data_IF_559999113459
#
_entry.id   IF_559999113459
#
_cell.length_a   1.000
_cell.length_b   1.000
_cell.length_c   1.000
_cell.angle_alpha   90.00
_cell.angle_beta   90.00
_cell.angle_gamma   90.00
#
_symmetry.space_group_name_H-M   'P 1'
#
loop_
_entity.id
_entity.type
_entity.pdbx_description
1 polymer ?
#
# COMPACT_ATOMS: atom_id res chain seq x y z
N UNK A 1 5.76 13.15 -11.47
CA UNK A 1 6.10 13.03 -10.01
C UNK A 1 6.90 14.27 -9.52
N UNK A 2 6.18 13.91 -8.01
CA UNK A 2 7.38 15.21 -6.80
C UNK A 2 7.63 13.95 -5.65
N UNK A 3 8.71 14.25 -5.27
CA UNK A 3 9.32 13.35 -4.33
C UNK A 3 9.62 14.20 -3.15
N UNK A 4 9.43 14.23 -1.92
CA UNK A 4 10.32 14.56 -0.55
C UNK A 4 10.81 14.12 0.21
N UNK A 5 11.78 14.07 0.06
CA UNK A 5 12.78 13.67 1.67
C UNK A 5 12.96 14.39 2.58
N UNK A 6 12.17 13.26 3.66
CA UNK A 6 12.31 14.45 5.19
C UNK A 6 12.86 13.28 6.32
N UNK A 7 13.70 13.56 7.19
CA UNK A 7 14.05 13.11 8.43
C UNK A 7 12.80 13.56 9.51
N UNK A 8 11.70 14.12 9.47
CA UNK A 8 10.90 14.31 10.86
C UNK A 8 10.32 15.14 10.37
N UNK A 9 9.34 15.99 11.90
CA UNK A 9 8.66 16.91 11.71
C UNK A 9 8.83 18.20 11.07
N UNK A 10 7.58 18.92 10.21
CA UNK A 10 7.72 19.81 9.82
C UNK A 10 8.09 21.07 11.15
N UNK A 11 8.99 22.10 10.51
CA UNK A 11 8.89 23.25 11.57
C UNK A 11 7.58 23.68 12.30
N UNK A 12 6.99 24.05 11.67
CA UNK A 12 4.92 24.63 12.03
C UNK A 12 4.63 23.16 12.93
N UNK A 13 5.15 22.29 13.39
CA UNK A 13 4.56 21.06 13.74
C UNK A 13 2.92 20.43 13.37
N UNK A 14 2.05 20.02 14.11
CA UNK A 14 1.10 19.54 13.86
C UNK A 14 0.30 20.41 12.87
N UNK A 15 0.30 22.05 12.87
CA UNK A 15 -0.59 22.38 12.08
C UNK A 15 0.34 22.32 11.03
N UNK A 16 1.31 22.32 10.44
CA UNK A 16 2.07 22.18 9.11
C UNK A 16 2.16 20.90 8.55
N UNK A 17 1.47 19.67 9.56
CA UNK A 17 1.16 18.69 8.75
C UNK A 17 -0.35 18.36 8.47
N UNK A 18 -0.72 19.26 9.24
CA UNK A 18 -2.48 19.28 8.94
C UNK A 18 -2.89 19.83 7.51
N UNK A 19 -2.07 21.01 7.36
CA UNK A 19 -1.83 21.87 5.80
C UNK A 19 -1.04 21.24 4.62
N UNK A 20 -0.21 20.41 5.22
CA UNK A 20 0.40 19.81 4.18
C UNK A 20 -0.09 18.83 3.83
N UNK A 21 -0.98 18.12 4.58
CA UNK A 21 -1.79 17.01 4.37
C UNK A 21 -3.17 17.39 3.55
N UNK A 22 -3.50 18.77 3.94
CA UNK A 22 -5.27 19.02 3.54
C UNK A 22 -4.80 20.18 2.10
N UNK A 23 -3.82 20.31 1.94
CA UNK A 23 -2.89 20.60 0.57
C UNK A 23 -2.75 19.43 -0.70
N UNK A 24 -1.85 18.52 -0.05
CA UNK A 24 -2.51 17.35 -0.90
C UNK A 24 -3.76 16.79 -1.11
N UNK A 25 -4.39 16.36 -0.31
CA UNK A 25 -6.01 15.83 -0.14
C UNK A 25 -6.04 16.47 -1.26
N UNK A 26 -6.41 17.73 -1.51
CA UNK A 26 -6.99 19.23 -2.17
C UNK A 26 -6.44 19.53 -3.45
N UNK A 27 -5.32 19.17 -3.60
CA UNK A 27 -4.53 19.61 -5.26
C UNK A 27 -5.34 19.00 -5.91
N UNK A 28 -5.49 20.29 -7.07
CA UNK A 28 -6.09 19.89 -8.71
C UNK A 28 -5.17 19.14 -9.36
N UNK A 29 -5.34 18.07 -9.70
CA UNK A 29 -5.36 16.79 -11.16
C UNK A 29 -3.99 16.00 -10.26
N UNK A 30 -4.52 15.42 -9.30
CA UNK A 30 -3.93 14.59 -8.39
C UNK A 30 -2.74 13.66 -9.02
N UNK A 31 -3.64 12.95 -10.19
CA UNK A 31 -3.08 12.17 -11.17
C UNK A 31 -1.83 12.88 -12.01
N UNK A 32 -1.95 13.81 -12.10
CA UNK A 32 -1.17 14.59 -12.98
C UNK A 32 0.33 15.49 -12.25
N UNK A 33 -0.07 15.52 -10.66
CA UNK A 33 0.71 15.73 -9.49
C UNK A 33 0.91 14.20 -8.40
N UNK A 34 1.48 13.66 -8.66
CA UNK A 34 1.61 12.24 -8.09
C UNK A 34 2.59 13.05 -7.00
N UNK A 35 3.22 12.79 -6.01
CA UNK A 35 3.69 12.87 -4.71
C UNK A 35 4.18 12.08 -4.19
N UNK A 36 5.73 11.24 -3.60
CA UNK A 36 6.05 10.30 -2.98
C UNK A 36 6.71 10.66 -2.03
N UNK A 37 6.45 10.46 -0.68
CA UNK A 37 6.97 10.60 0.37
C UNK A 37 8.10 9.58 0.65
N UNK A 38 9.46 9.86 1.09
CA UNK A 38 10.62 8.90 1.24
C UNK A 38 11.27 9.46 2.84
N UNK A 39 10.81 8.96 3.62
CA UNK A 39 11.27 8.55 4.83
C UNK A 39 12.55 8.36 5.17
N UNK A 40 13.63 9.76 5.63
CA UNK A 40 14.73 9.37 5.92
C UNK A 40 15.32 9.17 7.10
N UNK A 41 15.10 8.45 8.45
CA UNK A 41 15.15 8.76 9.54
C UNK A 41 14.84 7.08 10.16
N UNK A 42 15.61 7.03 11.44
CA UNK A 42 15.23 5.82 11.76
C UNK A 42 14.16 5.85 13.29
N UNK A 43 13.79 6.93 13.24
CA UNK A 43 13.26 7.80 13.92
C UNK A 43 11.60 7.43 13.86
N UNK A 44 11.10 6.29 13.91
CA UNK A 44 9.41 6.25 13.16
C UNK A 44 8.35 7.54 13.45
N UNK A 45 8.33 7.51 14.74
CA UNK A 45 7.00 8.74 15.51
C UNK A 45 7.67 9.83 14.93
N UNK A 46 8.73 10.74 13.91
CA UNK A 46 9.00 11.78 13.26
C UNK A 46 8.22 11.97 11.84
N UNK A 47 8.28 10.28 11.37
CA UNK A 47 7.32 10.19 9.93
C UNK A 47 6.29 10.13 9.61
N UNK A 48 6.01 9.58 10.67
CA UNK A 48 4.44 8.67 10.69
C UNK A 48 3.68 9.72 10.23
N UNK A 49 3.43 11.18 10.12
CA UNK A 49 2.54 12.17 9.63
C UNK A 49 2.63 11.64 7.94
N UNK A 50 3.27 11.14 7.45
CA UNK A 50 4.13 11.37 6.03
C UNK A 50 2.88 10.06 5.71
N UNK A 51 3.07 8.80 6.76
CA UNK A 51 2.33 7.90 6.18
C UNK A 51 0.70 8.00 6.98
N UNK A 52 0.22 8.36 7.54
CA UNK A 52 -1.16 9.35 7.81
C UNK A 52 -1.85 9.92 6.55
N UNK A 53 -0.79 10.82 5.97
CA UNK A 53 -0.85 11.64 5.05
C UNK A 53 -1.21 10.97 3.18
N UNK A 54 -0.31 10.19 3.57
CA UNK A 54 -0.63 8.74 2.15
C UNK A 54 -1.73 8.32 2.19
N UNK A 55 -1.97 7.70 3.17
CA UNK A 55 -3.76 6.96 3.37
C UNK A 55 -5.04 7.75 2.97
N UNK A 56 -4.41 8.79 2.84
CA UNK A 56 -6.71 9.95 2.81
C UNK A 56 -5.35 10.85 1.08
N UNK A 57 -4.55 10.91 0.97
CA UNK A 57 -4.17 11.55 -0.05
C UNK A 57 -4.50 10.72 -1.81
N UNK A 58 -4.65 11.25 -2.31
CA UNK A 58 -4.78 10.31 -3.50
C UNK A 58 -3.53 10.62 -4.41
N UNK A 59 -3.43 9.69 -4.92
CA UNK A 59 -1.60 9.40 -6.26
C UNK A 59 -0.57 10.28 -4.68
N UNK A 60 -0.43 9.56 -3.67
CA UNK A 60 0.02 9.68 -2.76
C UNK A 60 1.21 8.51 -2.20
N UNK A 61 2.52 8.20 -1.72
CA UNK A 61 2.70 7.09 -1.53
C UNK A 61 3.68 7.34 -0.46
N UNK A 62 4.12 6.62 0.24
CA UNK A 62 5.12 6.84 1.68
C UNK A 62 5.80 5.58 0.76
N UNK A 63 7.30 5.74 1.01
CA UNK A 63 8.44 4.86 1.52
C UNK A 63 9.46 4.97 2.76
N UNK A 64 9.57 3.80 3.10
CA UNK A 64 11.02 3.77 4.20
C UNK A 64 11.80 3.00 3.53
N UNK A 65 12.59 2.55 4.65
CA UNK A 65 13.68 1.51 3.89
C UNK A 65 13.55 0.67 3.72
N UNK A 66 14.46 -0.18 2.50
CA UNK A 66 14.07 -1.46 2.00
C UNK A 66 13.66 -2.44 3.43
N UNK A 67 14.26 -3.01 4.24
CA UNK A 67 14.04 -3.85 4.96
C UNK A 67 12.78 -3.34 5.22
N UNK A 68 12.49 -2.37 6.70
CA UNK A 68 10.67 -2.05 6.94
C UNK A 68 9.97 -1.99 5.50
N UNK A 69 10.20 -2.05 4.88
CA UNK A 69 9.24 -1.85 3.45
C UNK A 69 9.23 -3.62 3.32
N UNK A 70 10.42 -4.55 2.78
CA UNK A 70 10.32 -5.72 2.35
C UNK A 70 9.85 -6.88 4.08
N UNK A 71 9.46 -5.72 4.92
CA UNK A 71 8.99 -7.13 6.24
C UNK A 71 7.42 -6.69 5.69
N UNK A 72 7.00 -5.60 5.78
CA UNK A 72 5.05 -5.08 5.58
C UNK A 72 5.10 -6.32 4.07
N UNK A 73 5.90 -5.82 3.07
CA UNK A 73 4.97 -6.21 2.29
C UNK A 73 4.87 -8.20 1.91
N UNK A 74 5.95 -8.87 3.26
CA UNK A 74 5.91 -9.82 3.54
C UNK A 74 4.86 -10.34 4.35
N UNK A 75 4.36 -9.27 5.20
CA UNK A 75 3.59 -9.15 6.44
C UNK A 75 1.71 -9.58 5.65
N UNK A 76 2.42 -8.51 4.62
CA UNK A 76 0.74 -7.96 4.04
C UNK A 76 0.46 -9.15 2.56
N UNK A 77 1.46 -9.49 1.72
CA UNK A 77 0.78 -10.06 0.39
C UNK A 77 1.46 -11.46 0.42
N UNK A 78 2.60 -11.92 1.65
CA UNK A 78 3.08 -13.13 1.73
C UNK A 78 4.14 -13.66 0.92
N UNK A 79 4.50 -14.60 1.12
CA UNK A 79 5.91 -15.29 0.71
C UNK A 79 6.12 -15.59 -0.66
N UNK A 80 4.85 -15.54 -1.69
CA UNK A 80 5.03 -15.56 -2.43
C UNK A 80 5.20 -14.73 -4.13
N UNK A 81 5.26 -13.62 -2.99
CA UNK A 81 5.36 -12.19 -3.74
C UNK A 81 6.60 -12.05 -3.72
N UNK A 82 7.77 -11.93 -4.76
CA UNK A 82 9.25 -11.79 -4.81
C UNK A 82 9.70 -9.95 -4.82
N UNK A 83 9.47 -9.39 -3.53
CA UNK A 83 9.67 -8.59 -3.25
C UNK A 83 11.44 -8.30 -3.49
N UNK A 84 12.06 -7.25 -4.13
CA UNK A 84 13.38 -7.05 -4.08
C UNK A 84 14.03 -5.37 -4.01
N UNK A 85 15.00 -5.23 -4.22
CA UNK A 85 15.44 -4.19 -4.06
C UNK A 85 15.26 -3.38 -5.46
N UNK A 86 15.46 -4.26 -6.38
CA UNK A 86 14.59 -3.62 -7.99
C UNK A 86 13.00 -3.24 -7.24
N UNK A 87 12.09 -4.17 -7.30
CA UNK A 87 11.25 -3.59 -6.35
C UNK A 87 10.72 -2.48 -5.67
N UNK A 88 11.33 -2.25 -4.67
CA UNK A 88 11.43 -1.47 -4.16
C UNK A 88 11.91 0.16 -4.59
N UNK A 89 12.95 -0.26 -5.32
CA UNK A 89 13.31 0.94 -5.96
C UNK A 89 12.46 1.76 -7.02
N UNK A 90 11.51 0.85 -7.47
CA UNK A 90 10.28 1.47 -8.74
C UNK A 90 9.31 1.54 -7.90
N UNK A 91 9.11 0.96 -6.78
CA UNK A 91 8.26 1.71 -5.87
C UNK A 91 8.71 3.01 -5.27
N UNK A 92 9.61 3.41 -4.77
CA UNK A 92 9.85 4.83 -4.24
C UNK A 92 9.72 5.44 -5.30
N UNK A 93 10.15 5.06 -7.06
CA UNK A 93 10.26 6.34 -8.07
C UNK A 93 8.63 6.67 -8.82
N UNK A 94 7.68 5.06 -8.62
CA UNK A 94 6.64 5.83 -9.27
C UNK A 94 5.16 5.06 -8.25
N UNK A 95 5.17 4.83 -7.91
CA UNK A 95 4.27 4.18 -6.85
C UNK A 95 2.59 4.84 -6.75
N UNK A 96 3.23 6.44 -6.19
CA UNK A 96 2.17 7.26 -5.80
C UNK A 96 1.64 7.61 -7.62
N UNK A 97 2.01 7.22 -8.37
CA UNK A 97 1.55 6.61 -9.67
C UNK A 97 0.60 5.51 -10.56
N UNK A 98 0.89 4.88 -9.42
CA UNK A 98 0.20 3.34 -9.94
C UNK A 98 -0.72 2.79 -8.19
N UNK A 99 -1.90 3.78 -7.99
CA UNK A 99 -2.59 3.31 -6.94
C UNK A 99 -2.84 2.14 -6.73
N UNK A 100 -3.45 1.69 -7.76
CA UNK A 100 -4.18 0.17 -8.04
C UNK A 100 -2.88 -0.91 -7.83
N UNK A 101 -1.72 -0.70 -8.26
CA UNK A 101 -0.55 -1.74 -8.52
C UNK A 101 0.47 -1.71 -7.04
N UNK A 102 1.52 -0.62 -7.42
CA UNK A 102 2.94 -0.73 -6.77
C UNK A 102 1.97 -0.38 -5.01
N UNK A 103 1.59 0.95 -5.49
CA UNK A 103 1.09 1.52 -3.98
C UNK A 103 0.81 0.48 -3.19
N UNK A 104 -0.56 -0.29 -3.64
CA UNK A 104 -1.36 -1.05 -3.23
C UNK A 104 -0.36 -2.57 -2.30
N UNK A 105 0.90 -2.42 -1.95
CA UNK A 105 1.81 -3.26 -1.27
C UNK A 105 1.44 -4.01 -0.35
N UNK A 106 1.18 -2.86 0.50
CA UNK A 106 1.08 -3.09 1.88
C UNK A 106 -0.52 -2.70 2.37
N UNK A 107 -0.85 -2.66 1.56
CA UNK A 107 -2.77 -2.17 1.98
C UNK A 107 -3.51 -3.48 2.04
N UNK A 108 -2.67 -4.59 2.92
CA UNK A 108 -3.75 -6.00 3.00
C UNK A 108 -4.80 -6.24 2.34
N UNK A 109 -4.54 -6.34 0.73
CA UNK A 109 -5.74 -6.92 -0.14
C UNK A 109 -4.92 -7.29 -1.30
N UNK A 110 -5.64 -8.97 -1.63
CA UNK A 110 -4.36 -8.99 -2.48
C UNK A 110 -4.52 -8.83 -3.68
N UNK A 111 -3.84 -8.83 -4.63
CA UNK A 111 -3.43 -8.67 -5.67
C UNK A 111 -4.49 -9.38 -6.51
N UNK A 112 -5.23 -8.74 -7.70
CA UNK A 112 -6.04 -9.57 -8.76
C UNK A 112 -4.94 -9.93 -9.63
N UNK A 113 -5.20 -11.50 -10.24
CA UNK A 113 -4.44 -11.97 -11.51
C UNK A 113 -3.70 -11.24 -12.17
N UNK A 114 -4.52 -10.33 -12.81
CA UNK A 114 -4.01 -9.27 -13.80
C UNK A 114 -3.68 -8.27 -13.36
N UNK A 115 -3.38 -7.75 -12.34
CA UNK A 115 -2.20 -6.62 -11.59
C UNK A 115 -0.94 -7.39 -11.22
N UNK A 116 -0.64 -8.39 -10.80
CA UNK A 116 0.32 -9.57 -10.35
C UNK A 116 0.76 -9.75 -11.74
N UNK A 117 0.49 -10.20 -12.51
CA UNK A 117 0.60 -10.78 -14.17
C UNK A 117 1.65 -9.26 -14.56
N UNK A 118 1.06 -8.13 -14.57
CA UNK A 118 1.57 -6.50 -14.98
C UNK A 118 2.77 -6.33 -13.67
N UNK A 119 2.77 -6.81 -12.73
CA UNK A 119 3.39 -6.17 -11.92
C UNK A 119 4.81 -7.53 -12.29
N UNK A 120 4.52 -8.21 -12.45
CA UNK A 120 5.80 -9.45 -12.31
C UNK A 120 6.36 -9.57 -13.78
N UNK A 121 5.64 -8.94 -14.61
CA UNK A 121 6.01 -9.19 -15.93
C UNK A 121 5.87 -10.60 -16.97
N UNK A 122 4.50 -11.30 -15.46
CA UNK A 122 5.14 -13.01 -16.20
C UNK A 122 3.29 -13.30 -16.78
N UNK A 123 2.47 -14.21 -17.52
CA UNK A 123 1.52 -14.67 -17.28
C UNK A 123 1.23 -16.23 -16.41
N UNK A 124 0.46 -15.93 -15.22
CA UNK A 124 0.22 -16.73 -14.08
C UNK A 124 -0.71 -17.90 -14.81
N UNK A 125 -0.66 -19.01 -14.87
CA UNK A 125 -2.03 -19.77 -14.55
C UNK A 125 -2.39 -19.54 -13.51
N UNK A 126 -3.79 -20.50 -13.54
CA UNK A 126 -4.25 -20.56 -12.54
C UNK A 126 -3.70 -21.25 -11.00
N UNK A 127 -3.07 -22.63 -11.67
CA UNK A 127 -2.48 -22.83 -10.18
C UNK A 127 -1.49 -21.90 -9.24
N UNK A 128 -0.72 -20.92 -10.40
CA UNK A 128 0.52 -20.20 -9.52
C UNK A 128 -0.08 -18.85 -9.26
N UNK A 129 -0.99 -18.54 -9.41
CA UNK A 129 -2.25 -17.93 -8.74
C UNK A 129 -2.62 -17.85 -7.97
N UNK A 130 -3.21 -19.00 -7.88
CA UNK A 130 -3.86 -19.91 -6.42
C UNK A 130 -2.58 -19.92 -5.71
N UNK A 131 -1.39 -20.35 -6.13
CA UNK A 131 -0.27 -20.63 -4.94
C UNK A 131 -0.05 -18.94 -4.42
N UNK A 132 0.17 -18.09 -5.07
CA UNK A 132 0.06 -16.54 -4.13
C UNK A 132 -0.76 -16.27 -3.66
N UNK A 133 -2.34 -16.49 -3.74
CA UNK A 133 -3.25 -16.30 -3.07
C UNK A 133 -3.20 -17.20 -1.53
N UNK A 134 -2.72 -18.19 -1.92
CA UNK A 134 -3.08 -18.79 -0.47
C UNK A 134 -1.87 -18.80 0.06
N UNK A 135 -0.76 -17.99 -0.15
CA UNK A 135 0.24 -17.67 0.91
C UNK A 135 0.01 -16.09 0.95
N UNK A 136 -0.96 -15.54 0.43
CA UNK A 136 -1.51 -14.34 1.15
C UNK A 136 -2.09 -14.74 2.02
N UNK A 137 -2.79 -15.67 2.17
CA UNK A 137 -4.27 -15.68 3.01
C UNK A 137 -2.96 -16.43 3.99
N UNK A 138 -2.21 -17.17 4.44
CA UNK A 138 -1.47 -17.18 5.57
C UNK A 138 -0.85 -16.69 5.76
N UNK A 139 -0.57 -15.31 4.95
CA UNK A 139 0.32 -14.29 5.75
C UNK A 139 -0.75 -13.63 6.70
N UNK A 140 -2.11 -13.09 6.34
CA UNK A 140 -3.13 -12.37 7.07
C UNK A 140 -3.83 -13.94 8.35
N UNK A 141 -3.69 -14.81 8.45
CA UNK A 141 -4.01 -15.37 9.57
C UNK A 141 -2.63 -15.74 10.21
N UNK A 142 -1.43 -15.32 9.74
CA UNK A 142 -0.10 -15.44 10.79
C UNK A 142 0.15 -13.86 11.72
N UNK A 143 -0.67 -13.05 10.70
CA UNK A 143 -0.88 -11.03 11.27
C UNK A 143 -0.80 -10.81 13.05
N UNK A 144 -0.23 -10.68 13.30
CA UNK A 144 -0.46 -9.81 14.86
C UNK A 144 -1.38 -8.82 14.69
N UNK A 145 -2.16 -8.56 15.72
CA UNK A 145 -3.12 -8.18 16.47
C UNK A 145 -2.53 -7.05 16.77
N UNK A 146 -1.97 -5.49 16.50
CA UNK A 146 -2.00 -4.94 17.60
C UNK A 146 -3.27 -3.86 17.73
N UNK A 147 -3.70 -3.15 16.53
CA UNK A 147 -4.71 -2.55 16.58
C UNK A 147 -6.18 -2.75 16.05
N UNK A 148 -6.86 -2.28 16.17
CA UNK A 148 -8.32 -2.42 15.63
C UNK A 148 -8.56 -2.29 13.99
N UNK A 149 -7.43 -1.50 13.14
CA UNK A 149 -7.29 -1.99 12.10
C UNK A 149 -6.61 -3.02 11.97
N UNK A 150 -5.65 -3.22 12.44
CA UNK A 150 -4.90 -5.32 12.21
C UNK A 150 -6.40 -5.92 12.30
N UNK A 151 -6.63 -6.38 13.69
CA UNK A 151 -8.23 -7.24 13.88
C UNK A 151 -9.35 -6.81 12.65
N UNK A 152 -9.43 -6.43 12.34
CA UNK A 152 -10.32 -5.96 11.13
C UNK A 152 -9.48 -6.56 9.48
N UNK A 153 -8.48 -6.22 9.14
CA UNK A 153 -7.74 -6.73 8.61
C UNK A 153 -7.95 -8.14 8.55
N UNK A 154 -7.66 -9.11 9.60
CA UNK A 154 -7.35 -10.48 9.79
C UNK A 154 -8.11 -11.27 9.74
N UNK A 155 -9.73 -10.42 10.06
CA UNK A 155 -11.21 -11.32 9.95
C UNK A 155 -11.88 -11.49 8.87
N UNK A 156 -11.03 -10.39 7.65
CA UNK A 156 -11.59 -10.55 6.34
C UNK A 156 -11.23 -11.69 5.57
N UNK A 157 -11.89 -12.24 4.67
CA UNK A 157 -12.54 -13.53 3.84
C UNK A 157 -12.07 -12.84 2.35
N UNK A 158 -11.31 -13.35 1.62
CA UNK A 158 -11.45 -12.72 0.28
C UNK A 158 -11.55 -13.69 -0.90
N UNK A 159 -12.64 -13.24 -1.71
CA UNK A 159 -13.08 -14.41 -2.65
C UNK A 159 -12.17 -14.65 -3.94
N UNK A 160 -11.62 -15.57 -3.84
CA UNK A 160 -10.37 -16.25 -5.08
C UNK A 160 -10.91 -15.73 -6.24
N UNK A 161 -12.03 -16.29 -6.78
CA UNK A 161 -12.55 -16.33 -8.16
C UNK A 161 -13.41 -14.86 -8.52
N UNK A 162 -13.20 -14.01 -7.49
CA UNK A 162 -13.48 -12.26 -7.56
C UNK A 162 -12.30 -11.58 -8.00
N UNK A 163 -10.88 -12.11 -7.43
CA UNK A 163 -9.75 -11.60 -8.16
C UNK A 163 -8.96 -12.20 -8.66
N UNK A 164 -9.39 -13.55 -9.26
CA UNK A 164 -9.29 -14.00 -10.56
C UNK A 164 -9.77 -13.59 -11.67
N UNK A 165 -10.48 -12.91 -11.59
CA UNK A 165 -11.26 -12.23 -13.25
C UNK A 165 -11.44 -10.47 -13.03
N UNK A 166 -10.99 -10.08 -11.84
CA UNK A 166 -11.31 -8.18 -11.92
C UNK A 166 -9.97 -8.29 -12.63
N UNK A 167 -9.74 -7.31 -13.03
CA UNK A 167 -8.71 -6.25 -13.59
C UNK A 167 -7.85 -5.83 -12.78
N UNK A 168 -8.52 -5.33 -11.72
CA UNK A 168 -8.13 -4.38 -10.85
C UNK A 168 -8.92 -4.54 -9.56
N UNK A 169 -8.07 -4.56 -8.17
CA UNK A 169 -8.98 -4.53 -7.32
C UNK A 169 -10.17 -3.76 -6.73
N UNK A 170 -10.16 -2.48 -6.86
CA UNK A 170 -11.00 -1.73 -7.07
C UNK A 170 -12.54 -1.47 -7.46
N UNK A 171 -12.53 -2.52 -8.79
CA UNK A 171 -13.24 -3.46 -8.82
C UNK A 171 -14.31 -4.23 -8.24
N UNK A 172 -13.83 -4.75 -7.09
CA UNK A 172 -14.60 -5.80 -6.50
C UNK A 172 -15.19 -4.92 -5.46
N UNK A 173 -16.47 -5.34 -5.09
CA UNK A 173 -17.40 -4.40 -4.06
C UNK A 173 -16.59 -4.83 -2.60
N UNK A 174 -16.36 -5.98 -2.59
CA UNK A 174 -15.51 -6.42 -1.07
C UNK A 174 -14.66 -5.63 -0.68
N UNK A 175 -13.79 -4.86 -1.71
CA UNK A 175 -12.31 -4.49 -1.67
C UNK A 175 -12.77 -2.85 -1.08
N UNK A 176 -13.45 -2.51 -1.95
CA UNK A 176 -14.31 -1.28 -1.97
C UNK A 176 -14.69 -0.75 -0.36
N UNK A 177 -15.33 -1.66 0.45
CA UNK A 177 -16.53 -1.57 1.44
C UNK A 177 -15.22 -2.24 2.52
N UNK A 178 -13.70 -2.84 1.92
CA UNK A 178 -12.91 -2.84 3.14
C UNK A 178 -12.34 -1.83 3.28
N UNK A 179 -11.70 -0.91 2.27
CA UNK A 179 -10.89 0.57 2.04
C UNK A 179 -11.90 1.53 2.60
N UNK A 180 -12.76 1.74 2.47
CA UNK A 180 -13.66 2.50 3.21
C UNK A 180 -13.61 2.44 5.08
N UNK A 181 -13.97 1.32 5.06
CA UNK A 181 -13.87 0.51 6.92
C UNK A 181 -12.58 0.63 6.83
N UNK A 182 -11.29 0.68 6.66
CA UNK A 182 -10.17 0.73 7.08
C UNK A 182 -9.92 2.24 7.50
N UNK A 183 -10.12 3.01 6.49
CA UNK A 183 -10.31 5.01 6.47
C UNK A 183 -11.19 5.30 7.63
N UNK A 184 -12.06 4.19 8.25
CA UNK A 184 -12.72 4.77 9.54
C UNK A 184 -12.56 4.28 10.72
N UNK A 185 -11.62 3.44 10.35
CA UNK A 185 -10.80 2.80 11.95
C UNK A 185 -9.63 3.38 12.04
N UNK A 186 -9.20 4.03 11.10
CA UNK A 186 -7.51 4.50 11.36
C UNK A 186 -8.14 5.86 11.49
#
# INVERSE_FOLDING_TARGET
ARWFFGDGLPNGGLMAQREITNLLVNRPNPEMNPMTFISCTEENDQVEWMKDCEEIAPYCSESDDFKEEANEVLRDQGAALPYSQGFHLVGMLVAAMNPEDLDAMDESVPFTKTTLDNLLGIEHNEQSYRHYFTCFEEAQKKRSVIGASDQFKKAVKWNYDEFLRATTASQIPAVRDFQLRIRQIG
#
